data_IF_968133177166
#
_entry.id   IF_968133177166
#
_cell.length_a   1.000
_cell.length_b   1.000
_cell.length_c   1.000
_cell.angle_alpha   90.00
_cell.angle_beta   90.00
_cell.angle_gamma   90.00
#
_symmetry.space_group_name_H-M   'P 1'
#
loop_
_entity.id
_entity.type
_entity.pdbx_description
1 polymer ?
#
# COMPACT_ATOMS: atom_id res chain seq x y z
N UNK A 1 -17.06 17.42 8.38
CA UNK A 1 -16.14 16.01 8.70
C UNK A 1 -16.84 15.12 9.32
N UNK A 2 -16.68 13.74 8.73
CA UNK A 2 -17.40 12.69 9.27
C UNK A 2 -16.64 12.41 10.43
N UNK A 3 -17.42 12.09 11.15
CA UNK A 3 -16.85 11.59 13.04
C UNK A 3 -16.73 9.97 13.10
N UNK A 4 -15.54 9.89 12.08
CA UNK A 4 -15.28 8.70 12.21
C UNK A 4 -14.71 7.59 13.51
N UNK A 5 -14.85 8.48 14.55
CA UNK A 5 -14.10 7.54 15.41
C UNK A 5 -15.31 7.08 16.49
N UNK A 6 -16.55 7.97 16.52
CA UNK A 6 -18.05 7.40 16.79
C UNK A 6 -18.40 6.12 16.03
N UNK A 7 -18.04 6.27 14.56
CA UNK A 7 -18.09 5.14 13.63
C UNK A 7 -17.04 3.56 14.36
N UNK A 8 -16.59 3.95 14.42
CA UNK A 8 -15.25 2.78 14.73
C UNK A 8 -15.57 2.10 16.00
N UNK A 9 -16.27 2.73 16.97
CA UNK A 9 -16.91 2.48 18.23
C UNK A 9 -18.19 1.98 18.19
N UNK A 10 -18.62 1.98 17.62
CA UNK A 10 -20.18 1.38 16.96
C UNK A 10 -19.85 -0.25 16.15
N UNK A 11 -18.76 0.38 14.98
CA UNK A 11 -18.35 -1.13 14.92
C UNK A 11 -17.34 -2.01 15.72
N UNK A 12 -16.78 -1.71 17.04
CA UNK A 12 -15.75 -2.31 17.78
C UNK A 12 -16.86 -2.93 18.52
N UNK A 13 -18.04 -2.26 18.96
CA UNK A 13 -18.77 -2.53 19.88
C UNK A 13 -19.47 -4.04 19.32
N UNK A 14 -19.91 -3.96 18.30
CA UNK A 14 -20.76 -4.98 17.07
C UNK A 14 -19.91 -5.77 16.90
N UNK A 15 -18.51 -5.82 16.76
CA UNK A 15 -17.77 -6.91 17.10
C UNK A 15 -17.34 -8.06 17.96
N UNK A 16 -17.16 -6.97 19.50
CA UNK A 16 -17.16 -7.41 20.58
C UNK A 16 -18.20 -8.33 20.71
N UNK A 17 -19.18 -8.34 20.52
CA UNK A 17 -20.91 -9.01 21.29
C UNK A 17 -20.71 -10.06 20.09
N UNK A 18 -20.47 -10.27 19.21
CA UNK A 18 -20.11 -11.27 18.09
C UNK A 18 -19.18 -12.08 18.70
N UNK A 19 -17.87 -12.02 18.83
CA UNK A 19 -16.68 -12.53 19.43
C UNK A 19 -17.01 -13.04 21.06
N UNK A 20 -17.95 -12.77 21.76
CA UNK A 20 -18.67 -13.24 22.69
C UNK A 20 -19.52 -14.07 23.04
N UNK A 21 -20.14 -14.17 21.62
CA UNK A 21 -21.26 -14.67 21.62
C UNK A 21 -20.19 -16.26 20.83
N UNK A 22 -19.24 -16.00 19.68
CA UNK A 22 -18.49 -17.80 19.18
C UNK A 22 -17.47 -17.63 20.41
N UNK A 23 -17.24 -17.38 21.35
CA UNK A 23 -16.44 -18.27 22.51
C UNK A 23 -17.00 -18.88 23.42
N UNK A 24 -18.75 -18.40 23.39
CA UNK A 24 -19.43 -19.07 24.30
C UNK A 24 -19.85 -20.37 23.40
N UNK A 25 -20.17 -20.39 22.08
CA UNK A 25 -20.45 -21.60 20.93
C UNK A 25 -19.44 -22.25 20.57
N UNK A 26 -18.73 -21.59 20.72
CA UNK A 26 -17.55 -22.56 19.62
C UNK A 26 -15.82 -22.25 20.49
N UNK A 27 -15.61 -23.59 20.62
CA UNK A 27 -13.86 -23.94 21.09
C UNK A 27 -13.02 -23.46 20.42
N UNK A 28 -13.14 -21.66 20.61
CA UNK A 28 -11.37 -21.45 19.01
C UNK A 28 -10.29 -22.09 20.03
N UNK A 29 -9.36 -22.33 19.07
CA UNK A 29 -7.98 -22.30 19.48
C UNK A 29 -7.46 -21.25 20.34
N UNK A 30 -6.81 -21.38 21.44
CA UNK A 30 -6.10 -20.31 22.14
C UNK A 30 -5.19 -19.49 20.96
N UNK A 31 -5.10 -18.05 20.69
CA UNK A 31 -4.22 -17.42 19.73
C UNK A 31 -5.28 -16.97 18.78
N UNK A 32 -6.13 -17.80 17.98
CA UNK A 32 -6.25 -17.88 16.97
C UNK A 32 -7.13 -16.43 16.56
N UNK A 33 -7.79 -15.45 17.52
CA UNK A 33 -8.28 -14.67 17.68
C UNK A 33 -7.07 -13.40 17.37
N UNK A 34 -5.90 -13.69 18.00
CA UNK A 34 -5.13 -12.95 18.05
C UNK A 34 -4.49 -12.46 16.97
N UNK A 35 -3.84 -13.84 16.11
CA UNK A 35 -3.63 -13.85 14.76
C UNK A 35 -4.38 -13.53 13.49
N UNK A 36 -5.81 -13.43 13.99
CA UNK A 36 -6.32 -12.25 13.37
C UNK A 36 -6.17 -11.04 13.26
N UNK A 37 -6.40 -10.41 14.70
CA UNK A 37 -6.53 -9.28 14.45
C UNK A 37 -5.04 -8.48 14.09
N UNK A 38 -4.01 -9.25 14.42
CA UNK A 38 -2.55 -8.82 14.15
C UNK A 38 -2.28 -8.98 12.51
N UNK A 39 -3.25 -9.87 12.13
CA UNK A 39 -3.16 -10.02 10.22
C UNK A 39 -3.30 -8.89 9.51
N UNK A 40 -2.11 -8.04 8.94
CA UNK A 40 -2.92 -6.93 8.16
C UNK A 40 -2.50 -6.84 6.96
N UNK A 41 -3.52 -5.66 6.28
CA UNK A 41 -3.02 -5.93 4.67
C UNK A 41 -2.17 -4.80 4.04
N UNK A 42 -1.23 -4.66 3.42
CA UNK A 42 -0.77 -3.90 2.73
C UNK A 42 -1.41 -3.35 1.20
N UNK A 43 -2.01 -1.95 0.85
CA UNK A 43 -2.29 -1.49 -0.30
C UNK A 43 -1.45 -0.95 -0.92
N UNK A 44 -1.22 -1.31 -2.10
CA UNK A 44 -0.41 -0.97 -2.97
C UNK A 44 -1.00 0.07 -3.22
N UNK A 45 -0.03 1.40 -3.66
CA UNK A 45 -0.12 2.72 -3.52
C UNK A 45 -0.55 3.09 -5.36
N UNK A 46 -0.41 2.48 -5.84
CA UNK A 46 -0.68 2.78 -7.31
C UNK A 46 -1.95 1.77 -7.64
N UNK A 47 -2.87 1.19 -6.66
CA UNK A 47 -4.24 0.76 -6.72
C UNK A 47 -5.19 1.77 -6.42
N UNK A 48 -4.52 3.09 -5.54
CA UNK A 48 -5.31 4.12 -5.53
C UNK A 48 -5.07 5.43 -6.29
N UNK A 49 -4.29 5.25 -7.36
CA UNK A 49 -4.24 6.51 -8.04
C UNK A 49 -4.02 6.64 -9.38
N UNK A 50 -3.74 7.62 -9.85
CA UNK A 50 -3.62 8.03 -11.28
C UNK A 50 -2.15 6.97 -11.70
N UNK A 51 -1.95 5.94 -11.06
CA UNK A 51 -0.99 4.98 -11.52
C UNK A 51 -0.85 4.66 -12.87
N UNK A 52 -2.50 3.62 -12.80
CA UNK A 52 -2.34 2.61 -13.88
C UNK A 52 -2.08 1.39 -13.92
N UNK A 53 -2.45 1.02 -14.86
CA UNK A 53 -1.35 -0.48 -15.30
C UNK A 53 -0.42 -0.38 -16.53
N UNK A 54 0.29 -1.36 -16.24
CA UNK A 54 1.65 -1.81 -17.73
C UNK A 54 0.60 -1.55 -18.92
N UNK A 55 -0.79 -1.84 -18.67
CA UNK A 55 -1.70 -1.59 -20.19
C UNK A 55 -2.33 -0.39 -20.47
N UNK A 56 -2.50 0.53 -19.20
CA UNK A 56 -2.74 1.90 -19.64
C UNK A 56 -3.26 2.84 -18.06
N UNK A 57 -3.66 4.06 -18.42
CA UNK A 57 -3.69 4.84 -17.00
C UNK A 57 -5.10 4.60 -17.40
N UNK A 58 -5.81 4.37 -15.98
CA UNK A 58 -7.62 4.42 -16.00
C UNK A 58 -7.48 6.09 -14.67
N UNK A 59 -8.04 7.34 -15.20
CA UNK A 59 -7.96 8.02 -14.16
C UNK A 59 -9.99 7.87 -14.14
N UNK A 60 -9.94 8.50 -12.64
CA UNK A 60 -11.55 9.01 -12.32
C UNK A 60 -11.62 10.00 -11.40
N UNK A 61 -12.62 10.36 -10.96
CA UNK A 61 -12.72 11.50 -10.53
C UNK A 61 -12.55 11.37 -9.27
N UNK A 62 -11.98 12.04 -8.23
CA UNK A 62 -11.56 12.06 -6.63
C UNK A 62 -9.96 11.40 -6.61
N UNK A 63 -9.47 10.58 -7.59
CA UNK A 63 -8.40 9.90 -7.24
C UNK A 63 -7.32 10.87 -6.62
N UNK A 64 -6.48 10.37 -5.42
CA UNK A 64 -5.47 11.01 -4.64
C UNK A 64 -3.87 11.08 -6.15
N UNK A 65 -3.73 12.92 -6.20
CA UNK A 65 -2.50 13.01 -7.17
C UNK A 65 -1.44 12.89 -6.27
N UNK A 66 -0.95 12.81 -5.42
CA UNK A 66 0.30 12.62 -4.65
C UNK A 66 0.81 11.43 -3.52
N UNK A 67 1.52 11.37 -3.08
CA UNK A 67 1.99 10.31 -2.22
C UNK A 67 1.23 10.81 -0.65
N UNK A 68 0.82 11.83 -0.43
CA UNK A 68 0.41 11.89 0.68
C UNK A 68 -1.25 12.01 0.75
N UNK A 69 -1.97 12.29 -0.16
CA UNK A 69 -3.58 11.92 -0.55
C UNK A 69 -3.54 10.17 -0.65
N UNK A 70 -2.56 9.62 -1.33
CA UNK A 70 -2.79 8.23 -0.89
C UNK A 70 -2.49 7.82 0.48
N UNK A 71 -1.63 7.84 1.17
CA UNK A 71 -1.27 7.88 2.82
C UNK A 71 -2.70 8.22 3.33
N UNK A 72 -3.20 9.31 3.00
CA UNK A 72 -4.58 9.99 4.27
C UNK A 72 -5.81 8.86 3.57
N UNK A 73 -5.76 7.96 1.76
CA UNK A 73 -6.85 7.66 1.72
C UNK A 73 -7.13 5.87 2.44
N UNK A 74 -5.70 5.74 2.36
CA UNK A 74 -5.00 4.21 2.93
C UNK A 74 -5.45 4.56 4.83
N UNK A 75 -4.80 5.30 5.16
CA UNK A 75 -5.62 6.11 6.36
C UNK A 75 -6.62 5.61 6.72
N UNK A 76 -7.76 6.38 6.03
CA UNK A 76 -8.99 6.20 5.92
C UNK A 76 -9.29 4.88 6.09
N UNK A 77 -9.20 3.82 5.02
CA UNK A 77 -9.34 2.42 4.79
C UNK A 77 -9.14 1.75 6.06
N UNK A 78 -7.65 1.74 6.70
CA UNK A 78 -7.70 1.17 7.48
C UNK A 78 -8.17 2.27 8.98
N UNK A 79 -8.82 3.23 9.06
CA UNK A 79 -9.69 3.73 10.06
C UNK A 79 -11.46 3.12 10.26
N UNK A 80 -11.46 2.55 9.26
CA UNK A 80 -13.07 1.74 8.78
C UNK A 80 -12.66 0.11 8.98
N UNK A 81 -11.86 -0.55 8.77
CA UNK A 81 -11.76 -2.03 8.84
C UNK A 81 -10.80 -2.73 9.57
N UNK A 82 -9.51 -1.73 9.92
CA UNK A 82 -8.41 -1.87 11.49
C UNK A 82 -7.50 -3.64 10.44
N UNK A 83 -7.77 -3.33 9.25
CA UNK A 83 -6.73 -4.26 8.88
C UNK A 83 -6.14 -3.78 8.02
N UNK A 84 -6.03 -3.02 7.19
CA UNK A 84 -5.09 -2.10 6.12
C UNK A 84 -4.40 -1.11 6.27
N UNK A 85 -3.84 -1.81 7.64
CA UNK A 85 -2.57 -0.99 8.60
C UNK A 85 -0.96 -0.95 7.86
N UNK A 86 -0.90 -0.91 6.67
CA UNK A 86 0.33 -0.88 5.79
C UNK A 86 -0.07 -0.50 4.17
N UNK A 87 0.98 -0.17 3.59
CA UNK A 87 1.14 1.00 2.53
C UNK A 87 2.43 0.04 1.79
N UNK A 88 2.42 -0.08 0.20
CA UNK A 88 3.45 -0.24 -0.14
C UNK A 88 3.83 1.08 -1.13
N UNK A 89 5.03 1.15 -1.43
CA UNK A 89 5.06 2.16 -2.75
C UNK A 89 5.87 1.53 -3.77
N UNK A 90 5.75 2.69 -4.99
CA UNK A 90 6.07 2.13 -6.70
C UNK A 90 6.82 3.34 -6.70
N UNK A 91 8.34 2.79 -6.62
CA UNK A 91 9.36 4.17 -7.59
C UNK A 91 9.31 4.01 -8.98
N UNK A 92 9.38 5.26 -9.57
CA UNK A 92 9.41 6.56 -9.21
C UNK A 92 8.43 6.75 -8.87
N UNK A 93 7.15 6.55 -9.24
CA UNK A 93 5.72 7.24 -8.68
C UNK A 93 5.79 8.00 -7.96
N UNK A 94 6.43 7.29 -6.41
CA UNK A 94 5.99 7.95 -5.10
C UNK A 94 6.77 8.03 -4.27
N UNK A 95 7.89 8.88 -5.04
CA UNK A 95 9.00 9.51 -4.44
C UNK A 95 8.52 10.50 -3.70
N UNK A 96 9.69 10.48 -2.79
CA UNK A 96 8.53 11.58 -1.33
C UNK A 96 9.55 12.97 -1.55
N UNK A 97 9.22 14.13 -1.69
CA UNK A 97 10.01 15.55 -1.39
C UNK A 97 10.37 15.41 -0.22
N UNK A 98 10.22 15.02 0.74
CA UNK A 98 10.40 15.12 2.33
C UNK A 98 10.08 13.72 3.03
N UNK A 99 11.16 12.86 2.64
CA UNK A 99 10.85 11.18 3.43
C UNK A 99 10.67 11.42 5.00
N UNK A 100 10.95 12.25 5.64
CA UNK A 100 10.28 12.39 6.84
C UNK A 100 9.01 12.42 7.41
N UNK A 101 8.77 13.98 6.41
CA UNK A 101 7.42 14.14 6.77
C UNK A 101 6.72 12.66 6.62
N UNK A 102 6.66 12.50 5.05
CA UNK A 102 5.67 10.87 4.91
C UNK A 102 5.48 10.46 5.69
N UNK A 103 6.92 9.75 6.47
CA UNK A 103 6.99 8.78 7.48
C UNK A 103 6.13 9.32 8.84
N UNK A 104 5.97 10.74 8.84
CA UNK A 104 5.42 11.21 10.21
C UNK A 104 3.76 11.01 9.85
N UNK A 105 3.19 11.38 8.49
CA UNK A 105 2.03 11.66 7.66
C UNK A 105 1.62 10.13 8.32
N UNK A 106 2.32 9.41 7.84
CA UNK A 106 1.80 7.96 7.94
C UNK A 106 1.28 6.84 9.00
N UNK A 107 2.77 7.39 9.86
CA UNK A 107 2.07 7.16 11.95
C UNK A 107 1.33 8.17 12.04
N UNK A 108 0.95 8.75 11.75
CA UNK A 108 -0.21 9.82 11.82
C UNK A 108 -1.95 8.86 11.82
N UNK A 109 -1.54 8.08 10.88
CA UNK A 109 -2.71 7.11 10.38
C UNK A 109 -2.62 5.76 10.71
N UNK A 110 -1.55 5.71 11.96
CA UNK A 110 -1.49 3.97 12.14
C UNK A 110 -0.70 3.48 10.89
N UNK A 111 -0.27 3.91 9.87
CA UNK A 111 0.25 3.18 8.64
C UNK A 111 1.77 2.60 8.69
N UNK A 112 2.00 1.25 9.13
CA UNK A 112 3.70 0.70 8.51
C UNK A 112 3.83 1.01 6.34
N UNK A 113 5.01 1.26 6.22
CA UNK A 113 5.78 0.82 5.03
C UNK A 113 5.94 -0.58 4.75
N UNK A 114 5.62 -1.11 4.10
CA UNK A 114 5.09 -2.77 3.95
C UNK A 114 6.80 -2.75 2.69
N UNK A 115 6.38 -2.96 1.44
CA UNK A 115 7.25 -3.29 0.80
C UNK A 115 7.54 -1.54 -0.69
N UNK A 116 8.79 -1.56 -1.13
CA UNK A 116 8.60 -0.93 -2.18
C UNK A 116 8.65 -1.51 -3.69
N UNK A 117 8.32 -1.16 -4.41
CA UNK A 117 8.37 -1.90 -5.95
C UNK A 117 9.04 -1.12 -6.57
N UNK A 118 10.01 -1.51 -7.56
CA UNK A 118 11.08 -0.25 -8.13
C UNK A 118 10.50 -1.00 -9.74
N UNK A 119 10.23 0.21 -10.84
CA UNK A 119 9.75 -0.08 -11.95
C UNK A 119 11.04 -0.43 -12.62
N UNK A 120 10.98 -1.78 -12.88
CA UNK A 120 11.39 -2.44 -14.50
C UNK A 120 11.35 -3.32 -15.16
N UNK A 121 9.59 -3.18 -15.18
CA UNK A 121 8.71 -3.03 -16.42
C UNK A 121 7.65 -2.72 -17.50
N UNK A 122 8.34 -1.51 -16.96
CA UNK A 122 8.20 -0.33 -18.15
C UNK A 122 9.24 0.64 -18.47
N UNK A 123 9.17 1.18 -19.12
CA UNK A 123 10.30 2.47 -20.08
C UNK A 123 9.83 3.58 -19.30
N UNK A 124 10.54 3.81 -18.57
CA UNK A 124 10.52 5.64 -17.91
C UNK A 124 11.23 6.49 -18.97
N UNK A 125 10.60 8.03 -18.75
CA UNK A 125 11.05 9.16 -19.50
C UNK A 125 12.49 8.62 -19.44
N UNK A 126 13.40 9.53 -20.00
CA UNK A 126 14.50 9.39 -20.69
C UNK A 126 15.72 8.19 -20.29
N UNK A 127 14.96 6.87 -20.09
CA UNK A 127 15.28 5.78 -19.92
C UNK A 127 16.50 5.36 -21.27
N UNK A 128 17.67 4.86 -21.41
CA UNK A 128 18.09 4.53 -22.04
C UNK A 128 18.37 3.21 -23.01
N UNK A 129 17.96 2.05 -22.23
CA UNK A 129 17.31 0.96 -22.53
C UNK A 129 16.31 0.51 -22.43
N UNK A 130 15.20 -0.36 -23.54
CA UNK A 130 13.76 -0.16 -23.14
C UNK A 130 14.15 -1.75 -22.27
N UNK A 131 12.96 -1.91 -21.25
CA UNK A 131 12.92 -2.95 -20.69
C UNK A 131 11.34 -3.93 -21.98
N UNK A 132 10.97 -2.86 -22.88
CA UNK A 132 9.67 -4.01 -23.90
C UNK A 132 10.02 -5.71 -23.60
N UNK A 133 11.65 -6.22 -23.82
CA UNK A 133 11.71 -7.39 -23.76
C UNK A 133 12.51 -8.09 -22.98
N UNK A 134 11.69 -7.58 -21.98
CA UNK A 134 12.81 -7.83 -20.84
C UNK A 134 13.79 -6.97 -19.78
N UNK A 135 14.13 -6.85 -18.73
CA UNK A 135 14.74 -6.07 -18.15
C UNK A 135 15.87 -6.92 -16.95
N UNK A 136 15.70 -7.42 -16.28
CA UNK A 136 16.65 -8.41 -15.47
C UNK A 136 17.57 -9.60 -16.43
N UNK A 137 16.59 -10.52 -16.83
CA UNK A 137 16.64 -11.33 -17.75
C UNK A 137 16.72 -10.52 -19.57
N UNK A 138 17.25 -9.79 -20.22
CA UNK A 138 17.39 -9.10 -21.26
C UNK A 138 18.78 -9.48 -21.62
N UNK A 139 18.71 -9.89 -23.41
CA UNK A 139 19.75 -10.53 -23.64
C UNK A 139 20.90 -9.71 -23.78
N UNK A 140 21.09 -8.46 -23.57
CA UNK A 140 21.52 -7.06 -23.60
C UNK A 140 22.01 -7.12 -22.40
N UNK A 141 23.64 -7.15 -22.11
CA UNK A 141 24.43 -6.58 -20.73
C UNK A 141 23.63 -5.39 -20.06
N UNK A 142 23.43 -4.05 -20.87
CA UNK A 142 23.32 -2.98 -20.50
C UNK A 142 22.37 -2.69 -20.18
N UNK A 143 21.46 -3.25 -20.46
CA UNK A 143 19.68 -3.24 -20.42
C UNK A 143 19.80 -4.13 -19.20
N UNK A 144 20.28 -5.10 -18.97
CA UNK A 144 20.28 -5.85 -17.58
C UNK A 144 21.35 -4.99 -15.79
N UNK A 145 21.89 -4.35 -16.33
CA UNK A 145 22.97 -3.44 -16.06
C UNK A 145 21.80 -2.07 -15.37
N UNK A 146 21.22 -1.56 -16.44
CA UNK A 146 20.53 -0.50 -16.10
C UNK A 146 19.09 -0.78 -15.20
N UNK A 147 18.86 -2.18 -15.40
CA UNK A 147 17.74 -2.62 -13.95
C UNK A 147 18.25 -2.80 -12.80
N UNK A 148 19.80 -3.87 -13.08
CA UNK A 148 20.06 -3.88 -11.40
C UNK A 148 20.50 -2.61 -10.61
N UNK A 149 20.73 -1.28 -11.49
CA UNK A 149 21.10 0.63 -11.28
C UNK A 149 20.58 0.57 -10.28
N UNK A 150 18.78 0.34 -11.14
CA UNK A 150 17.50 1.09 -10.74
C UNK A 150 17.32 0.53 -9.42
N UNK A 151 17.35 -1.23 -8.97
CA UNK A 151 16.93 -1.65 -8.22
C UNK A 151 18.08 -1.34 -7.26
N UNK A 152 19.20 -0.84 -7.18
CA UNK A 152 20.17 -0.48 -6.20
C UNK A 152 19.45 0.92 -6.07
N UNK A 153 18.93 1.55 -6.75
CA UNK A 153 18.81 3.35 -6.07
C UNK A 153 17.68 3.06 -5.28
N UNK A 154 16.58 2.34 -5.65
CA UNK A 154 15.10 2.24 -4.64
C UNK A 154 15.15 1.64 -3.44
#
# INVERSE_FOLDING_TARGET
MMNISNHNDALLAGHNRRLDFLKSEVNLPAGILQKLKDFQIAIPSWALGTGGTRFGRFSGGGEPRNLEEKIADVGLLHALNQSSGAISLHIPWDIPTDPAAIRTLAAQHGLAFDAVNSNTFQDQADQAHSYKFGSLQHVSAATRKQAIDHNIEV
#
